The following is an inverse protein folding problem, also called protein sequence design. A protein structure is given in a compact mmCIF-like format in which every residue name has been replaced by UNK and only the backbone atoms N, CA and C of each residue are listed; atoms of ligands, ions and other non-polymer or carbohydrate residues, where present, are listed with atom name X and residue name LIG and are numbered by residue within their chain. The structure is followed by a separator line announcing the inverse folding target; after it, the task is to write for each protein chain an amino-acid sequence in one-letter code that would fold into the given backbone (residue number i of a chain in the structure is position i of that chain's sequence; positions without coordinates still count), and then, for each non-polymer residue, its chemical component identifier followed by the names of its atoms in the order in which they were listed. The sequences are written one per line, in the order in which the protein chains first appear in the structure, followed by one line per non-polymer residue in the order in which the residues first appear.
data_IF_073457919263
#
_entry.id   IF_073457919263
#
_cell.length_a   1.000
_cell.length_b   1.000
_cell.length_c   1.000
_cell.angle_alpha   90.00
_cell.angle_beta   90.00
_cell.angle_gamma   90.00
#
_symmetry.space_group_name_H-M   'P 1'
#
loop_
_entity.id
_entity.type
_entity.pdbx_description
1 polymer ?
#
# COMPACT_ATOMS: atom_id res chain seq x y z
N UNK A 1 -11.59 -21.97 11.11
CA UNK A 1 -12.35 -21.28 11.50
C UNK A 1 -11.52 -20.17 12.36
N UNK A 2 -10.92 -19.41 11.52
CA UNK A 2 -10.51 -17.35 12.23
C UNK A 2 -10.56 -16.70 11.26
N UNK A 3 -12.10 -16.29 11.17
CA UNK A 3 -12.35 -15.38 10.45
C UNK A 3 -11.63 -13.84 11.06
N UNK A 4 -11.54 -13.41 10.64
CA UNK A 4 -11.69 -11.87 11.18
C UNK A 4 -10.21 -11.40 11.98
N UNK A 5 -9.16 -11.46 11.88
CA UNK A 5 -8.21 -10.20 11.82
C UNK A 5 -8.29 -9.38 11.05
N UNK A 6 -8.89 -8.31 10.99
CA UNK A 6 -8.49 -7.31 10.26
C UNK A 6 -7.41 -7.26 9.48
N UNK A 7 -6.85 -7.70 8.81
CA UNK A 7 -5.94 -8.29 7.65
C UNK A 7 -4.89 -7.42 7.45
N UNK A 8 -3.62 -7.67 8.09
CA UNK A 8 -2.36 -6.99 8.37
C UNK A 8 -2.57 -6.33 6.86
N UNK A 9 -2.94 -7.07 5.83
CA UNK A 9 -2.65 -6.60 4.28
C UNK A 9 -3.36 -5.71 4.04
N UNK A 10 -4.38 -4.95 4.30
CA UNK A 10 -5.51 -4.15 3.98
C UNK A 10 -4.83 -2.48 4.47
N UNK A 11 -3.91 -2.08 5.96
CA UNK A 11 -3.50 -1.18 6.92
C UNK A 11 -3.35 -0.09 5.97
N UNK A 12 -2.88 -0.29 4.65
CA UNK A 12 -2.58 0.41 3.88
C UNK A 12 -3.38 0.75 2.07
N UNK A 13 -4.64 0.25 2.41
CA UNK A 13 -5.18 0.28 0.78
C UNK A 13 -5.86 1.32 0.32
N UNK A 14 -6.62 1.95 1.34
CA UNK A 14 -6.97 3.66 1.22
C UNK A 14 -6.05 4.79 0.58
N UNK A 15 -4.50 4.39 1.47
CA UNK A 15 -3.24 4.93 1.33
C UNK A 15 -3.46 4.83 -0.04
N UNK A 16 -2.75 3.79 -0.50
CA UNK A 16 -2.79 2.82 -1.85
C UNK A 16 -3.21 3.68 -2.47
N UNK A 17 -4.91 3.63 -2.63
CA UNK A 17 -5.64 3.71 -3.77
C UNK A 17 -5.96 5.58 -4.16
N UNK A 18 -5.33 6.02 -2.80
CA UNK A 18 -5.46 7.69 -2.91
C UNK A 18 -3.93 7.99 -2.99
N UNK A 19 -2.91 7.39 -3.79
CA UNK A 19 -2.05 7.58 -3.90
C UNK A 19 -1.56 8.61 -2.98
N UNK A 20 -1.44 8.40 -1.80
CA UNK A 20 -0.58 8.67 -0.82
C UNK A 20 0.56 8.04 0.04
N UNK A 21 1.40 7.60 -0.87
CA UNK A 21 2.53 6.81 -0.84
C UNK A 21 2.84 6.86 0.79
N UNK A 22 3.44 7.97 1.42
CA UNK A 22 4.69 8.33 2.77
C UNK A 22 3.13 7.76 3.92
N UNK A 23 2.28 8.18 3.89
CA UNK A 23 1.21 7.79 4.90
C UNK A 23 1.05 6.59 5.22
N UNK A 24 0.89 5.42 3.54
CA UNK A 24 0.79 4.23 3.94
C UNK A 24 1.87 3.41 3.93
N UNK A 25 2.92 3.96 3.83
CA UNK A 25 4.06 3.08 4.38
C UNK A 25 4.67 3.57 5.59
N UNK A 26 4.44 4.73 6.03
CA UNK A 26 4.03 4.71 7.83
C UNK A 26 2.98 3.66 8.34
N UNK A 27 1.85 4.24 8.16
CA UNK A 27 0.72 2.95 8.47
C UNK A 27 1.00 1.54 8.65
N UNK A 28 2.14 0.96 7.45
CA UNK A 28 2.32 -0.50 7.81
C UNK A 28 3.53 -0.25 8.68
N UNK A 29 4.35 0.66 8.98
CA UNK A 29 5.52 0.75 9.85
C UNK A 29 5.40 0.37 10.66
N UNK A 30 4.20 1.20 11.31
CA UNK A 30 3.50 1.66 12.80
C UNK A 30 2.78 0.14 13.20
N UNK A 31 2.04 -0.62 12.24
CA UNK A 31 1.19 -1.23 12.40
C UNK A 31 2.04 -2.72 12.75
N UNK A 32 2.69 -2.88 11.61
CA UNK A 32 3.94 -3.97 11.63
C UNK A 32 4.82 -3.98 12.78
N UNK A 33 5.38 -2.80 13.18
CA UNK A 33 6.31 -2.80 14.15
C UNK A 33 7.59 -2.80 13.33
N UNK A 34 8.08 -2.65 12.03
CA UNK A 34 9.23 -3.29 11.16
C UNK A 34 10.08 -1.89 10.57
N UNK A 35 10.86 -2.00 10.22
CA UNK A 35 11.82 -1.00 9.37
C UNK A 35 11.23 -0.54 8.60
N UNK A 36 11.55 1.00 7.92
CA UNK A 36 10.97 1.32 6.97
C UNK A 36 11.44 1.11 5.37
N UNK A 37 12.34 0.24 5.46
CA UNK A 37 12.70 -0.90 4.36
C UNK A 37 11.26 -1.81 3.84
N UNK A 38 11.90 -2.84 5.23
CA UNK A 38 10.42 -3.49 5.01
C UNK A 38 8.69 -3.10 4.71
N UNK A 39 8.42 -2.11 5.51
CA UNK A 39 7.64 -1.30 5.12
C UNK A 39 6.98 -0.94 3.86
N UNK A 40 7.75 -0.23 2.90
CA UNK A 40 8.46 0.05 1.80
C UNK A 40 8.20 -1.14 0.71
N UNK A 41 8.52 -2.31 0.82
CA UNK A 41 8.32 -3.53 -0.11
C UNK A 41 7.25 -4.59 0.49
N UNK A 42 6.91 -4.12 1.65
CA UNK A 42 5.10 -4.38 1.54
C UNK A 42 4.27 -3.87 1.31
N UNK A 43 4.49 -2.59 1.15
CA UNK A 43 3.26 -1.90 0.39
C UNK A 43 3.86 -1.68 -0.96
N UNK A 44 4.38 -2.21 -1.85
CA UNK A 44 4.91 -2.50 -2.98
C UNK A 44 4.24 -3.80 -3.33
N UNK A 45 4.40 -4.51 -2.82
CA UNK A 45 3.44 -5.89 -2.93
C UNK A 45 2.20 -5.70 -2.81
N UNK A 46 1.87 -4.82 -1.60
CA UNK A 46 -0.11 -4.12 -1.77
C UNK A 46 -0.26 -3.75 -2.93
N UNK A 47 0.34 -2.47 -3.42
CA UNK A 47 -0.06 -2.09 -4.43
C UNK A 47 -0.02 -2.87 -5.86
N UNK A 48 0.75 -3.72 -5.40
CA UNK A 48 0.62 -4.68 -7.59
C UNK A 48 -0.91 -5.66 -7.24
N UNK A 49 -0.85 -6.34 -5.95
CA UNK A 49 -1.74 -7.08 -5.98
C UNK A 49 -3.41 -6.16 -5.92
N UNK A 50 -3.45 -4.76 -5.29
CA UNK A 50 -4.88 -4.05 -5.65
C UNK A 50 -4.45 -3.44 -7.14
N UNK A 51 -3.62 -3.49 -7.85
CA UNK A 51 -3.79 -2.80 -8.87
C UNK A 51 -4.37 -4.21 -10.20
N UNK A 52 -3.98 -5.71 -9.75
CA UNK A 52 -5.00 -6.18 -10.10
C UNK A 52 -6.30 -7.21 -9.91
N UNK A 53 -6.59 -6.78 -8.41
CA UNK A 53 -7.93 -6.84 -8.16
C UNK A 53 -8.94 -5.71 -8.08
N UNK A 54 -8.33 -4.10 -7.65
CA UNK A 54 -9.19 -3.14 -8.14
C UNK A 54 -8.69 -2.17 -8.98
N UNK A 55 -8.31 -2.12 -10.25
CA UNK A 55 -7.57 -1.32 -11.60
C UNK A 55 -8.39 -0.41 -11.27
N UNK A 56 -9.98 -0.52 -11.60
CA UNK A 56 -10.60 0.88 -11.55
C UNK A 56 -10.76 1.97 -10.60
N UNK A 57 -10.35 1.58 -9.42
CA UNK A 57 -9.91 2.29 -8.03
C UNK A 57 -8.99 3.44 -8.08
N UNK A 58 -7.92 3.15 -8.96
CA UNK A 58 -7.28 3.76 -9.17
C UNK A 58 -7.00 5.23 -9.79
N UNK A 59 -6.80 6.58 -9.35
CA UNK A 59 -6.80 7.36 -10.28
C UNK A 59 -6.20 8.07 -11.43
N UNK A 60 -4.73 7.18 -10.67
CA UNK A 60 -3.57 7.54 -11.76
C UNK A 60 -3.20 6.19 -12.65
N UNK A 61 -2.68 6.50 -14.12
CA UNK A 61 -2.13 5.21 -14.54
C UNK A 61 -0.56 4.39 -13.99
N UNK A 62 -0.76 3.18 -14.13
CA UNK A 62 0.75 2.86 -13.44
C UNK A 62 2.21 3.38 -13.66
N UNK A 63 2.29 4.22 -14.65
CA UNK A 63 3.16 4.57 -15.38
C UNK A 63 3.64 5.98 -13.78
N UNK A 64 2.56 6.60 -13.96
CA UNK A 64 2.66 7.79 -12.81
C UNK A 64 1.96 7.87 -11.35
N UNK A 65 1.97 6.26 -11.16
CA UNK A 65 1.72 6.32 -9.57
C UNK A 65 2.99 6.85 -8.48
N UNK A 66 3.86 6.56 -9.20
CA UNK A 66 5.39 6.69 -8.40
C UNK A 66 5.81 7.69 -8.80
N UNK A 67 5.32 8.97 -9.55
CA UNK A 67 6.17 10.14 -9.65
C UNK A 67 6.13 10.97 -8.79
N UNK A 68 7.79 11.52 -8.53
CA UNK A 68 7.99 12.39 -7.14
C UNK A 68 8.64 11.57 -5.74
N UNK A 69 8.14 10.07 -6.24
CA UNK A 69 8.77 9.08 -4.79
C UNK A 69 10.47 9.03 -4.83
N UNK A 70 10.82 8.96 -5.73
CA UNK A 70 12.19 8.42 -6.13
C UNK A 70 13.23 9.35 -6.78
N UNK A 71 12.58 10.61 -6.80
CA UNK A 71 13.69 12.17 -6.64
C UNK A 71 14.48 12.58 -5.77
#
# INVERSE_FOLDING_TARGET
MDENTPDVVTVADDDILANRILPGIRALREHLGCSLQEALIMFTERYEVLRVERPDEFSQPRDEYWNGFYS
#
